data_IF_926180717441
#
_entry.id   IF_926180717441
#
_cell.length_a   1.000
_cell.length_b   1.000
_cell.length_c   1.000
_cell.angle_alpha   90.00
_cell.angle_beta   90.00
_cell.angle_gamma   90.00
#
_symmetry.space_group_name_H-M   'P 1'
#
loop_
_entity.id
_entity.type
_entity.pdbx_description
1 polymer ?
#
# COMPACT_ATOMS: atom_id res chain seq x y z
N UNK A 1 -25.45 17.27 4.57
CA UNK A 1 -24.36 16.61 4.93
C UNK A 1 -23.24 16.50 3.89
N UNK A 2 -22.43 16.20 3.78
CA UNK A 2 -21.37 15.32 3.35
C UNK A 2 -20.25 14.54 3.91
N UNK A 3 -20.75 13.33 4.03
CA UNK A 3 -19.80 12.63 5.01
C UNK A 3 -18.67 11.51 3.85
N UNK A 4 -18.19 12.09 3.86
CA UNK A 4 -16.65 11.21 3.26
C UNK A 4 -15.96 10.08 4.60
N UNK A 5 -14.87 10.35 5.23
CA UNK A 5 -14.74 9.31 5.99
C UNK A 5 -15.08 8.62 7.07
N UNK A 6 -16.47 9.08 7.61
CA UNK A 6 -17.41 8.35 8.34
C UNK A 6 -17.76 6.93 7.68
N UNK A 7 -18.29 6.89 6.36
CA UNK A 7 -18.57 6.37 6.28
C UNK A 7 -17.63 4.93 5.21
N UNK A 8 -16.76 5.40 4.29
CA UNK A 8 -15.94 4.32 4.05
C UNK A 8 -14.58 4.29 5.12
N UNK A 9 -14.38 5.24 5.73
CA UNK A 9 -12.49 4.93 6.61
C UNK A 9 -12.57 3.36 6.98
N UNK A 10 -13.42 3.06 7.97
CA UNK A 10 -13.01 1.68 8.45
C UNK A 10 -13.07 0.71 8.06
N UNK A 11 -14.02 0.86 6.42
CA UNK A 11 -14.35 -0.51 5.49
C UNK A 11 -13.51 -1.02 4.19
N UNK A 12 -12.71 -0.20 4.57
CA UNK A 12 -11.12 -1.04 3.90
C UNK A 12 -9.97 -1.15 4.21
N UNK A 13 -8.95 -2.16 4.04
CA UNK A 13 -7.91 -2.57 4.84
C UNK A 13 -7.14 -2.67 3.37
N UNK A 14 -6.08 -2.30 3.94
CA UNK A 14 -4.74 -2.27 3.17
C UNK A 14 -3.73 -4.22 3.20
N UNK A 15 -3.83 -5.10 2.76
CA UNK A 15 -3.09 -6.30 2.59
C UNK A 15 -2.37 -6.17 1.91
N UNK A 16 -0.94 -6.75 2.98
CA UNK A 16 0.61 -6.93 2.44
C UNK A 16 1.15 -7.91 2.92
N UNK A 17 2.20 -8.46 2.09
CA UNK A 17 2.81 -9.52 2.32
C UNK A 17 4.40 -9.13 2.92
N UNK A 18 4.53 -9.54 3.78
CA UNK A 18 6.10 -9.57 4.30
C UNK A 18 7.12 -9.96 3.47
N UNK A 19 8.39 -8.96 2.83
CA UNK A 19 9.32 -9.02 2.26
C UNK A 19 10.50 -10.17 2.88
N UNK A 20 10.87 -8.87 3.74
CA UNK A 20 11.96 -9.89 4.33
C UNK A 20 11.82 -8.98 6.18
N UNK A 21 13.01 -9.57 6.80
CA UNK A 21 13.10 -8.68 8.36
C UNK A 21 14.60 -8.24 7.84
N UNK A 22 14.88 -6.99 8.61
CA UNK A 22 15.88 -6.37 8.79
C UNK A 22 16.19 -5.82 10.59
N UNK A 23 17.16 -6.26 10.60
CA UNK A 23 17.78 -5.10 11.82
C UNK A 23 18.95 -4.42 11.76
N UNK A 24 18.35 -3.27 12.26
CA UNK A 24 19.78 -2.54 11.70
C UNK A 24 19.45 -1.18 12.70
N UNK A 25 20.31 -0.31 13.32
CA UNK A 25 20.44 0.80 14.55
C UNK A 25 20.07 0.26 15.51
N UNK A 26 19.65 -0.74 16.06
CA UNK A 26 19.08 -1.35 17.26
C UNK A 26 17.82 -2.02 17.22
N UNK A 27 16.97 -1.21 15.99
CA UNK A 27 15.63 -1.61 15.42
C UNK A 27 15.12 -2.88 14.67
N UNK A 28 14.28 -3.15 14.86
CA UNK A 28 13.96 -4.13 13.85
C UNK A 28 12.65 -3.50 12.66
N UNK A 29 13.37 -4.35 11.72
CA UNK A 29 12.22 -3.54 10.57
C UNK A 29 11.30 -4.85 9.84
N UNK A 30 10.06 -4.90 9.86
CA UNK A 30 9.39 -5.83 9.10
C UNK A 30 9.16 -4.80 7.53
N UNK A 31 9.80 -5.76 6.42
CA UNK A 31 9.80 -4.97 5.09
C UNK A 31 8.85 -5.57 4.50
N UNK A 32 7.44 -4.57 4.38
CA UNK A 32 6.50 -5.75 3.17
C UNK A 32 6.44 -5.02 1.68
N UNK A 33 5.58 -5.42 0.84
CA UNK A 33 5.57 -5.50 -0.26
C UNK A 33 5.17 -3.81 -0.90
N UNK A 34 3.83 -3.46 -0.19
CA UNK A 34 3.30 -2.18 0.30
C UNK A 34 4.01 -1.34 0.91
N UNK A 35 4.26 0.07 -0.10
CA UNK A 35 4.51 1.31 0.79
C UNK A 35 3.68 2.48 0.64
N UNK A 36 4.04 3.63 0.81
CA UNK A 36 3.82 4.79 0.98
C UNK A 36 2.93 5.53 -0.85
N UNK A 37 3.31 4.61 -1.62
CA UNK A 37 2.65 4.91 -2.81
C UNK A 37 0.96 3.91 -2.68
N UNK A 38 0.90 2.85 -2.26
CA UNK A 38 -0.22 2.52 -1.89
C UNK A 38 -1.03 3.34 -0.66
N UNK A 39 -0.28 3.87 0.49
CA UNK A 39 -1.18 4.29 1.41
C UNK A 39 -0.67 5.43 2.37
N UNK A 40 -0.24 6.42 1.64
CA UNK A 40 0.70 7.52 2.31
C UNK A 40 0.38 8.70 3.40
N UNK A 41 -1.02 8.34 3.92
CA UNK A 41 -0.64 8.59 5.35
C UNK A 41 0.16 8.98 6.34
N UNK A 42 0.23 7.55 6.79
CA UNK A 42 1.07 7.52 7.72
C UNK A 42 2.38 8.40 7.39
N UNK A 43 2.90 8.21 5.82
CA UNK A 43 4.44 9.09 6.09
C UNK A 43 4.21 10.75 5.93
N UNK A 44 2.91 11.00 5.43
CA UNK A 44 2.20 12.43 4.86
C UNK A 44 1.67 13.45 6.33
N UNK A 45 1.45 12.30 7.07
CA UNK A 45 0.61 13.02 8.22
C UNK A 45 0.45 12.48 10.05
N UNK A 46 1.60 11.38 10.07
CA UNK A 46 1.82 10.70 10.97
C UNK A 46 0.12 9.63 11.27
N UNK A 47 -0.48 9.44 10.54
CA UNK A 47 -1.58 9.29 10.48
C UNK A 47 -1.25 7.51 11.27
N UNK A 48 -2.03 6.89 12.45
CA UNK A 48 -2.20 6.00 12.87
C UNK A 48 -3.07 4.88 11.81
N UNK A 49 -2.56 3.80 11.67
CA UNK A 49 -3.24 2.75 11.37
C UNK A 49 -2.84 1.93 12.07
N UNK A 50 -4.00 1.00 12.68
CA UNK A 50 -3.72 -0.39 13.51
C UNK A 50 -3.14 -1.84 12.53
N UNK A 51 -1.94 -1.74 12.74
CA UNK A 51 -1.22 -3.08 11.86
C UNK A 51 -1.50 -4.46 12.72
N UNK A 52 -1.94 -5.58 11.55
CA UNK A 52 -2.50 -6.87 12.67
C UNK A 52 -2.16 -8.08 11.36
N UNK A 53 -1.53 -8.49 12.09
CA UNK A 53 -1.52 -10.04 11.00
C UNK A 53 -2.63 -10.27 10.80
N UNK A 54 -2.60 -10.97 9.25
CA UNK A 54 -4.00 -11.87 8.59
C UNK A 54 -4.22 -12.72 9.07
N UNK A 55 -3.11 -13.77 9.84
CA UNK A 55 -3.49 -15.26 10.76
C UNK A 55 -2.74 -14.58 12.22
N UNK A 56 -3.79 -15.07 12.79
CA UNK A 56 -3.77 -15.12 14.30
C UNK A 56 -2.81 -16.34 14.52
N UNK A 57 -1.70 -15.59 15.16
CA UNK A 57 -0.27 -15.90 15.70
C UNK A 57 0.09 -15.87 17.10
N UNK A 58 0.20 -16.88 17.78
CA UNK A 58 0.71 -17.00 19.71
C UNK A 58 1.71 -16.65 19.56
N UNK A 59 2.75 -16.40 18.74
CA UNK A 59 4.26 -16.07 18.80
C UNK A 59 4.45 -14.87 19.64
N UNK A 60 5.85 -14.78 20.62
CA UNK A 60 5.74 -13.43 21.10
C UNK A 60 5.86 -12.08 20.27
N UNK A 61 5.08 -11.10 20.79
CA UNK A 61 5.17 -9.84 19.71
C UNK A 61 6.52 -8.79 20.38
N UNK A 62 7.21 -8.69 19.28
CA UNK A 62 8.26 -7.74 18.78
C UNK A 62 8.13 -6.41 18.49
N UNK A 63 8.60 -5.26 18.73
CA UNK A 63 8.76 -4.16 18.20
C UNK A 63 9.39 -4.09 17.32
N UNK A 64 8.42 -3.70 16.05
CA UNK A 64 9.54 -3.45 14.72
C UNK A 64 8.53 -2.24 13.96
N UNK A 65 9.32 -1.84 13.28
CA UNK A 65 9.00 -0.87 12.01
C UNK A 65 8.63 -0.97 11.05
N UNK A 66 7.14 -1.13 10.63
CA UNK A 66 6.68 -1.62 9.39
C UNK A 66 6.59 -0.47 8.35
N UNK A 67 7.70 -1.12 7.18
CA UNK A 67 8.05 -0.17 6.35
C UNK A 67 8.14 -0.56 5.31
N UNK A 68 7.91 0.29 3.92
CA UNK A 68 7.82 -0.21 2.68
C UNK A 68 8.91 -0.21 1.93
N UNK A 69 8.76 -0.79 0.31
CA UNK A 69 10.35 -0.64 -0.42
C UNK A 69 10.43 0.15 -1.54
N UNK A 70 9.90 1.61 -1.20
CA UNK A 70 10.17 2.68 -1.36
C UNK A 70 11.21 3.33 -1.16
N UNK A 71 12.25 4.05 -1.77
CA UNK A 71 13.56 4.30 -1.56
C UNK A 71 13.59 5.90 -0.62
N UNK A 72 13.35 5.99 0.29
CA UNK A 72 12.43 7.19 1.14
C UNK A 72 12.27 6.21 2.70
N UNK A 73 13.41 7.53 3.31
CA UNK A 73 13.35 7.05 4.64
C UNK A 73 11.90 7.16 5.64
N UNK A 74 11.36 7.90 4.76
CA UNK A 74 9.70 8.23 5.18
C UNK A 74 8.87 7.07 4.74
N UNK A 75 8.99 6.17 3.74
CA UNK A 75 8.50 5.31 3.76
C UNK A 75 7.78 4.09 4.93
N UNK A 76 7.42 4.19 5.86
CA UNK A 76 6.64 3.87 6.70
C UNK A 76 4.86 3.77 7.02
N UNK A 77 4.68 2.16 7.33
CA UNK A 77 3.05 2.47 7.69
C UNK A 77 2.87 2.27 9.02
N UNK A 78 3.84 1.88 9.74
CA UNK A 78 3.38 2.05 11.38
C UNK A 78 5.19 1.84 12.03
N UNK A 79 5.19 3.07 12.98
CA UNK A 79 6.39 3.10 13.75
C UNK A 79 6.09 2.43 15.24
N UNK A 80 7.38 1.50 16.05
CA UNK A 80 6.79 1.19 17.22
C UNK A 80 5.96 -0.26 17.30
N UNK A 81 5.75 -1.02 16.21
CA UNK A 81 3.90 -1.96 16.53
C UNK A 81 4.72 -3.42 16.79
N UNK A 82 3.93 -3.92 18.16
CA UNK A 82 3.63 -4.49 18.78
C UNK A 82 2.97 -5.90 18.04
N UNK A 83 3.94 -6.72 17.23
CA UNK A 83 3.42 -7.66 15.74
C UNK A 83 4.62 -8.85 16.81
N UNK A 84 3.84 -9.97 16.84
CA UNK A 84 4.05 -11.38 16.60
C UNK A 84 5.30 -11.49 15.78
N UNK A 85 6.09 -12.38 15.56
CA UNK A 85 7.08 -13.23 14.85
C UNK A 85 6.64 -13.54 13.12
N UNK A 86 6.44 -12.24 12.48
CA UNK A 86 6.27 -13.13 11.01
C UNK A 86 7.59 -13.02 10.21
N UNK A 87 7.45 -14.28 9.47
CA UNK A 87 8.44 -14.03 8.40
C UNK A 87 7.96 -14.14 6.93
N UNK A 88 9.09 -14.14 5.50
CA UNK A 88 8.57 -13.93 4.31
C UNK A 88 7.22 -14.47 3.82
N UNK A 89 6.27 -13.78 2.81
CA UNK A 89 4.97 -14.47 2.47
C UNK A 89 4.18 -13.92 3.81
N UNK A 90 4.47 -14.13 4.66
CA UNK A 90 3.12 -13.88 5.94
C UNK A 90 2.21 -12.50 5.45
N UNK A 91 1.31 -12.45 5.68
CA UNK A 91 0.24 -11.11 5.41
C UNK A 91 -0.09 -10.51 6.65
N UNK A 92 -0.06 -8.88 6.30
CA UNK A 92 -0.61 -8.25 6.95
C UNK A 92 -1.56 -7.35 6.78
N UNK A 93 -2.43 -6.87 7.51
CA UNK A 93 -3.75 -5.96 7.20
C UNK A 93 -3.15 -4.29 8.05
N UNK A 94 -2.91 -3.43 7.21
CA UNK A 94 -3.61 -2.00 8.01
C UNK A 94 -4.70 -1.55 8.19
N UNK A 95 -5.27 -1.69 9.08
CA UNK A 95 -6.76 -1.12 8.57
C UNK A 95 -7.14 0.24 8.83
N UNK A 96 -8.68 0.47 8.60
CA UNK A 96 -8.61 2.36 8.30
C UNK A 96 -8.05 2.84 7.11
N UNK A 97 -8.21 1.58 6.01
CA UNK A 97 -7.72 2.28 5.09
C UNK A 97 -8.61 2.80 3.86
N UNK A 98 -9.67 2.85 4.16
CA UNK A 98 -10.69 2.56 3.02
C UNK A 98 -10.94 4.03 2.87
N UNK A 99 -10.75 5.00 3.29
CA UNK A 99 -10.76 6.76 3.19
C UNK A 99 -9.35 7.24 3.05
N UNK A 100 -9.25 7.71 2.14
CA UNK A 100 -7.51 8.18 1.67
C UNK A 100 -6.55 7.42 1.24
N UNK A 101 -6.89 6.13 1.22
CA UNK A 101 -5.66 4.96 1.21
C UNK A 101 -5.44 5.23 -0.61
N UNK A 102 -6.57 4.27 -1.37
CA UNK A 102 -6.54 4.27 -2.37
C UNK A 102 -6.21 6.08 -3.62
N UNK A 103 -7.27 6.58 -3.28
CA UNK A 103 -7.73 7.93 -3.74
C UNK A 103 -6.21 8.93 -3.86
N UNK A 104 -5.44 8.73 -2.68
CA UNK A 104 -4.45 8.63 -2.71
C UNK A 104 -2.90 8.37 -3.47
N UNK A 105 -3.16 7.24 -3.51
CA UNK A 105 -2.30 6.22 -4.43
C UNK A 105 -1.46 6.37 -5.41
N UNK A 106 -0.50 6.29 -5.57
CA UNK A 106 0.23 6.68 -6.78
C UNK A 106 1.59 5.54 -7.35
N UNK A 107 2.40 6.01 -8.42
CA UNK A 107 2.90 4.98 -9.42
C UNK A 107 4.95 5.85 -8.89
N UNK A 108 4.67 5.96 -7.61
CA UNK A 108 6.33 6.41 -7.06
C UNK A 108 7.01 5.28 -7.09
N UNK A 109 8.39 5.44 -7.35
CA UNK A 109 9.34 4.57 -7.64
C UNK A 109 8.90 3.78 -9.13
N UNK A 110 8.11 3.89 -9.59
CA UNK A 110 7.32 3.10 -11.16
C UNK A 110 7.00 1.62 -10.51
N UNK A 111 5.78 2.18 -9.46
CA UNK A 111 5.33 0.62 -8.71
C UNK A 111 3.72 0.42 -9.32
N UNK A 112 3.33 -0.44 -9.55
CA UNK A 112 1.60 -0.79 -9.86
C UNK A 112 0.60 -0.63 -8.95
N UNK A 113 -0.17 0.80 -8.72
CA UNK A 113 -1.14 0.67 -7.74
C UNK A 113 -1.76 -0.87 -7.75
N UNK A 114 -1.93 -0.87 -6.41
CA UNK A 114 -2.67 -2.08 -5.86
C UNK A 114 -3.98 -2.59 -6.30
N UNK A 115 -4.35 -3.77 -6.66
CA UNK A 115 -5.44 -4.14 -7.03
C UNK A 115 -6.53 -4.00 -5.77
N UNK A 116 -8.24 -3.74 -6.13
CA UNK A 116 -9.02 -3.48 -5.24
C UNK A 116 -10.07 -4.70 -5.15
N UNK A 117 -10.42 -5.06 -3.91
CA UNK A 117 -11.65 -6.21 -3.76
C UNK A 117 -12.68 -5.98 -3.29
N UNK A 118 -14.06 -6.22 -3.70
CA UNK A 118 -15.31 -5.87 -2.88
C UNK A 118 -15.46 -7.14 -2.13
N UNK A 119 -16.06 -7.31 -0.81
CA UNK A 119 -16.19 -8.49 -0.26
C UNK A 119 -17.91 -8.28 0.32
N UNK A 120 -18.54 -9.11 -0.15
CA UNK A 120 -20.14 -9.47 0.45
C UNK A 120 -20.55 -10.27 0.69
N UNK A 121 -20.45 -10.74 2.29
CA UNK A 121 -20.81 -11.55 2.51
C UNK A 121 -19.54 -12.87 2.40
N UNK A 122 -19.52 -14.16 1.24
CA UNK A 122 -19.09 -14.84 0.98
C UNK A 122 -18.38 -14.89 0.24
N UNK A 123 -19.04 -13.63 -0.90
CA UNK A 123 -18.19 -13.97 -2.14
C UNK A 123 -17.07 -12.34 -2.28
N UNK A 124 -16.40 -12.66 -3.28
CA UNK A 124 -15.71 -11.48 -3.23
C UNK A 124 -15.25 -10.85 -4.84
N UNK A 125 -14.99 -9.78 -5.03
CA UNK A 125 -15.08 -9.57 -6.69
C UNK A 125 -14.10 -7.83 -6.68
N UNK A 126 -13.44 -8.77 -7.73
CA UNK A 126 -11.99 -7.58 -8.32
C UNK A 126 -12.81 -6.16 -8.74
N UNK A 127 -12.73 -5.62 -7.91
CA UNK A 127 -13.72 -4.25 -8.51
C UNK A 127 -12.55 -2.94 -8.95
N UNK A 128 -11.41 -3.19 -8.83
CA UNK A 128 -10.37 -2.41 -9.21
C UNK A 128 -8.37 -3.42 -9.80
N UNK A 129 -8.58 -3.88 -11.02
CA UNK A 129 -7.40 -4.70 -11.43
C UNK A 129 -6.39 -3.74 -11.13
N UNK A 130 -4.77 -4.96 -10.63
CA UNK A 130 -3.68 -4.07 -10.52
C UNK A 130 -3.10 -3.50 -11.93
N UNK A 131 -2.55 -2.30 -11.80
CA UNK A 131 -1.97 -1.90 -13.08
C UNK A 131 -0.65 -3.08 -13.46
N UNK A 132 -0.90 -3.16 -14.47
CA UNK A 132 0.52 -3.18 -15.50
C UNK A 132 1.64 -2.35 -15.98
N UNK A 133 2.98 -2.80 -16.12
CA UNK A 133 3.44 -2.16 -16.16
C UNK A 133 3.68 -1.23 -17.90
N UNK A 134 2.55 -1.63 -18.83
CA UNK A 134 2.73 -0.64 -19.39
C UNK A 134 1.58 0.55 -19.20
N UNK A 135 0.78 0.24 -18.10
CA UNK A 135 0.12 1.47 -17.51
C UNK A 135 1.24 2.52 -17.07
N UNK A 136 2.00 2.00 -16.42
CA UNK A 136 2.96 3.18 -16.50
C UNK A 136 3.36 4.26 -17.72
N UNK A 137 3.83 3.95 -18.54
CA UNK A 137 4.16 4.78 -19.75
C UNK A 137 3.10 4.94 -20.53
N UNK A 138 1.63 4.94 -20.18
CA UNK A 138 0.42 4.83 -21.62
C UNK A 138 0.58 6.10 -21.70
N UNK A 139 0.69 7.08 -21.06
CA UNK A 139 0.74 8.74 -21.18
C UNK A 139 2.05 8.85 -21.32
N UNK A 140 3.20 8.48 -21.71
CA UNK A 140 4.35 8.94 -22.57
C UNK A 140 4.34 8.90 -23.71
N UNK A 141 5.20 10.21 -24.41
CA UNK A 141 5.02 9.83 -25.95
C UNK A 141 6.50 10.18 -26.22
N UNK A 142 7.18 9.62 -27.21
CA UNK A 142 8.39 9.52 -27.79
C UNK A 142 8.70 9.60 -29.17
N UNK A 143 10.03 10.17 -30.04
CA UNK A 143 10.18 10.23 -30.72
C UNK A 143 10.10 8.47 -32.25
N UNK A 144 9.98 7.39 -31.56
CA UNK A 144 9.90 6.20 -31.86
C UNK A 144 8.44 5.21 -31.57
N UNK A 145 7.93 5.75 -30.78
CA UNK A 145 6.09 5.07 -30.62
C UNK A 145 5.50 5.59 -31.74
N UNK A 146 4.69 4.64 -32.16
CA UNK A 146 4.27 4.89 -33.56
C UNK A 146 3.07 4.99 -32.93
N UNK A 147 2.19 6.56 -33.54
CA UNK A 147 1.02 6.97 -33.04
C UNK A 147 1.48 8.56 -32.39
N UNK A 148 1.61 9.29 -32.54
CA UNK A 148 0.64 10.61 -32.27
C UNK A 148 1.85 12.05 -32.71
N UNK A 149 0.42 12.62 -34.02
CA UNK A 149 1.22 14.04 -34.38
C UNK A 149 0.69 14.87 -33.16
N UNK A 150 2.10 15.37 -32.54
CA UNK A 150 1.61 16.67 -31.21
C UNK A 150 0.51 16.98 -31.38
N UNK A 151 -0.53 17.67 -32.79
CA UNK A 151 -1.68 18.05 -33.14
C UNK A 151 -2.71 18.01 -32.05
N UNK A 152 -2.86 16.34 -32.03
CA UNK A 152 -4.11 15.10 -31.34
C UNK A 152 -4.50 15.13 -29.88
N UNK A 153 -3.61 15.69 -29.20
CA UNK A 153 -3.36 15.11 -27.77
C UNK A 153 -3.31 16.21 -26.51
N UNK A 154 -3.58 17.48 -26.91
CA UNK A 154 -3.48 18.22 -26.11
C UNK A 154 -5.25 18.94 -26.49
N UNK A 155 -5.77 18.48 -25.99
CA UNK A 155 -7.35 18.78 -26.04
C UNK A 155 -7.96 18.76 -24.18
#
# INVERSE_FOLDING_TARGET
FEPGRYIVGNTGVLVASVLYRKKSGGKNFLIINAGMNDLVRPTLYEAYHDIVPVKHSNQPKVTVDVVGPICETGDFLGKDRQLPWLGQGELLAAKCAGAYGFAMSSQYNSRLRAAEVMVEGKKFHLIRCREQYQDLVMNETGTGLKNTSIGDTLA
#
